data_IF_571618451343
#
_entry.id   IF_571618451343
#
_cell.length_a   1.000
_cell.length_b   1.000
_cell.length_c   1.000
_cell.angle_alpha   90.00
_cell.angle_beta   90.00
_cell.angle_gamma   90.00
#
_symmetry.space_group_name_H-M   'P 1'
#
loop_
_entity.id
_entity.type
_entity.pdbx_description
1 polymer ?
#
# COMPACT_ATOMS: atom_id res chain seq x y z
N UNK A 1 7.01 -92.58 -3.49
CA UNK A 1 6.29 -92.35 -2.98
C UNK A 1 7.46 -90.56 -2.71
N UNK A 2 7.15 -89.44 -3.77
CA UNK A 2 8.40 -88.75 -3.88
C UNK A 2 7.61 -87.52 -3.22
N UNK A 3 7.34 -86.62 -1.76
CA UNK A 3 6.88 -85.55 -1.16
C UNK A 3 7.60 -84.37 -1.97
N UNK A 4 6.70 -83.37 -3.17
CA UNK A 4 6.96 -81.86 -3.52
C UNK A 4 6.53 -80.98 -2.41
N UNK A 5 7.93 -80.34 -1.61
CA UNK A 5 7.58 -79.16 -0.69
C UNK A 5 7.21 -77.88 -2.11
N UNK A 6 6.36 -76.98 -1.29
CA UNK A 6 6.58 -75.77 -2.49
C UNK A 6 7.57 -74.47 -2.17
N UNK A 7 7.72 -73.92 -2.90
CA UNK A 7 8.53 -72.80 -2.90
C UNK A 7 7.69 -71.67 -2.36
N UNK A 8 7.77 -70.77 -1.00
CA UNK A 8 7.53 -69.66 -0.72
C UNK A 8 8.43 -68.41 -1.78
N UNK A 9 7.78 -67.77 -2.50
CA UNK A 9 8.33 -66.62 -3.16
C UNK A 9 7.73 -65.44 -1.82
N UNK A 10 9.12 -64.81 -1.51
CA UNK A 10 9.09 -63.56 -0.55
C UNK A 10 9.15 -62.10 -1.52
N UNK A 11 8.30 -61.77 -1.86
CA UNK A 11 8.01 -60.87 -2.00
C UNK A 11 8.90 -59.25 -1.00
N UNK A 12 9.72 -58.73 -1.39
CA UNK A 12 10.24 -57.49 -1.43
C UNK A 12 9.45 -56.46 -1.73
N UNK A 13 8.92 -56.01 -0.59
CA UNK A 13 7.98 -54.71 -0.96
C UNK A 13 9.34 -53.35 -0.42
N UNK A 14 10.08 -52.60 -1.46
CA UNK A 14 10.68 -51.30 -1.59
C UNK A 14 9.63 -49.92 -1.43
N UNK A 15 9.48 -49.60 0.42
CA UNK A 15 8.99 -48.45 -0.05
C UNK A 15 10.23 -47.26 -0.37
N UNK A 16 9.80 -46.38 -1.35
CA UNK A 16 10.43 -45.60 -1.94
C UNK A 16 9.80 -44.23 -0.96
N UNK A 17 10.13 -43.67 0.20
CA UNK A 17 10.36 -42.67 1.03
C UNK A 17 9.73 -41.55 0.18
N UNK A 18 9.66 -40.63 -0.17
CA UNK A 18 9.56 -39.22 -1.23
C UNK A 18 9.68 -38.40 -0.24
N UNK A 19 11.01 -37.95 -0.34
CA UNK A 19 11.45 -36.73 0.97
C UNK A 19 10.56 -35.61 0.20
N UNK A 20 9.84 -35.20 0.45
CA UNK A 20 9.04 -33.93 -0.09
C UNK A 20 10.27 -32.64 0.66
N UNK A 21 10.53 -32.40 0.47
CA UNK A 21 11.32 -31.23 0.25
C UNK A 21 10.45 -29.68 -0.03
N UNK A 22 10.37 -29.53 1.69
CA UNK A 22 9.34 -28.45 2.15
C UNK A 22 10.37 -26.88 1.94
N UNK A 23 10.22 -26.33 0.78
CA UNK A 23 10.94 -25.23 0.25
C UNK A 23 11.06 -24.28 1.39
N UNK A 24 12.04 -23.82 2.39
CA UNK A 24 11.92 -23.08 3.24
C UNK A 24 11.51 -21.62 2.58
N UNK A 25 11.07 -20.94 3.34
CA UNK A 25 10.20 -19.60 2.88
C UNK A 25 11.25 -18.49 2.54
N UNK A 26 11.57 -18.64 1.46
CA UNK A 26 12.51 -17.33 1.20
C UNK A 26 12.17 -16.21 2.11
N UNK A 27 13.31 -15.61 2.83
CA UNK A 27 13.77 -14.41 3.77
C UNK A 27 12.90 -13.53 2.95
N UNK A 28 12.44 -12.45 3.74
CA UNK A 28 11.79 -11.28 2.89
C UNK A 28 13.06 -10.59 2.70
N UNK A 29 12.76 -9.90 1.78
CA UNK A 29 13.92 -8.54 0.67
C UNK A 29 13.95 -7.31 1.58
N UNK A 30 14.46 -6.77 2.62
CA UNK A 30 14.51 -5.88 3.21
C UNK A 30 15.71 -4.84 3.36
N UNK A 31 15.56 -3.27 2.87
CA UNK A 31 16.54 -2.27 2.21
C UNK A 31 16.16 -1.22 3.38
N UNK A 32 17.33 -0.09 3.21
CA UNK A 32 16.97 1.03 3.74
C UNK A 32 17.56 1.89 2.76
N UNK A 33 17.05 2.82 2.09
CA UNK A 33 17.91 3.56 1.00
C UNK A 33 17.74 5.03 1.29
N UNK A 34 18.29 5.83 1.21
CA UNK A 34 18.45 6.93 1.96
C UNK A 34 17.69 8.11 0.50
N UNK A 35 16.77 8.84 0.50
CA UNK A 35 16.13 9.51 -0.53
C UNK A 35 16.88 10.94 -0.69
N UNK A 36 16.83 11.93 0.10
CA UNK A 36 16.96 13.31 0.36
C UNK A 36 17.27 13.43 1.75
N UNK A 37 18.51 14.61 1.97
CA UNK A 37 18.29 15.01 3.52
C UNK A 37 18.98 13.85 4.19
N UNK A 38 18.32 13.56 5.29
CA UNK A 38 17.91 12.71 6.08
C UNK A 38 16.57 11.85 6.48
N UNK A 39 16.16 11.91 4.98
CA UNK A 39 14.87 11.29 4.70
C UNK A 39 15.39 9.36 3.90
N UNK A 40 14.55 8.65 4.32
CA UNK A 40 15.27 7.39 4.00
C UNK A 40 13.97 6.44 3.79
N UNK A 41 13.77 6.01 2.49
CA UNK A 41 12.98 4.76 2.31
C UNK A 41 13.04 3.35 2.91
N UNK A 42 12.11 2.69 3.78
CA UNK A 42 12.15 1.00 3.98
C UNK A 42 11.55 0.40 3.54
N UNK A 43 12.15 -0.65 2.72
CA UNK A 43 11.74 -1.40 2.00
C UNK A 43 11.83 -3.05 2.55
N UNK A 44 10.22 -3.72 2.63
CA UNK A 44 10.30 -5.02 3.02
C UNK A 44 9.43 -5.66 2.03
N UNK A 45 10.35 -6.68 0.82
CA UNK A 45 9.37 -6.86 -0.37
C UNK A 45 8.87 -6.46 -0.90
N UNK A 46 7.54 -5.94 -1.14
CA UNK A 46 6.80 -5.02 -2.10
C UNK A 46 6.68 -4.09 -1.20
N UNK A 47 6.44 -3.81 -0.05
CA UNK A 47 6.09 -3.03 0.73
C UNK A 47 6.71 -1.62 1.20
N UNK A 48 6.68 -0.85 1.02
CA UNK A 48 8.06 0.86 1.50
C UNK A 48 7.03 1.88 2.44
N UNK A 49 7.94 2.11 3.64
CA UNK A 49 7.74 2.94 4.57
C UNK A 49 8.90 4.01 3.82
N UNK A 50 9.18 5.13 5.15
CA UNK A 50 9.37 6.37 4.89
C UNK A 50 9.92 6.91 6.35
N UNK A 51 11.17 6.98 6.86
CA UNK A 51 11.80 7.69 8.03
C UNK A 51 12.35 8.96 7.70
N UNK A 52 12.69 9.98 8.84
CA UNK A 52 13.17 10.64 8.85
C UNK A 52 13.87 11.21 10.14
N UNK A 53 15.40 11.01 9.90
CA UNK A 53 16.55 11.13 11.04
C UNK A 53 16.64 12.27 11.61
N UNK A 54 17.02 12.65 12.59
CA UNK A 54 16.83 13.65 13.43
C UNK A 54 17.79 13.50 14.40
N UNK A 55 18.43 15.04 15.02
CA UNK A 55 19.21 14.58 16.04
C UNK A 55 18.73 14.51 17.67
N UNK A 56 17.37 14.46 17.84
CA UNK A 56 15.83 14.26 18.78
C UNK A 56 15.48 13.20 18.56
N UNK A 57 15.80 12.15 17.55
CA UNK A 57 15.10 10.96 17.30
C UNK A 57 14.71 10.71 15.84
N UNK A 58 13.82 9.84 15.71
CA UNK A 58 13.50 9.55 14.51
C UNK A 58 12.08 9.72 14.04
N UNK A 59 11.26 10.56 12.83
CA UNK A 59 9.82 10.11 12.42
C UNK A 59 9.42 8.89 11.80
N UNK A 60 9.02 7.73 11.76
CA UNK A 60 8.86 6.93 11.42
C UNK A 60 7.43 6.60 10.67
N UNK A 61 7.15 6.17 9.71
CA UNK A 61 6.22 5.74 9.26
C UNK A 61 5.43 4.62 8.91
N UNK A 62 4.12 4.22 8.56
CA UNK A 62 3.72 2.28 8.47
C UNK A 62 4.63 1.25 8.78
N UNK A 63 4.54 0.37 9.64
CA UNK A 63 5.46 -0.13 10.27
C UNK A 63 5.01 -1.51 9.52
N UNK A 64 4.64 -1.84 8.56
CA UNK A 64 4.08 -2.67 7.39
C UNK A 64 3.44 -3.88 8.07
N UNK A 65 4.49 -4.69 9.14
CA UNK A 65 4.14 -5.64 9.94
C UNK A 65 4.94 -6.05 10.99
N UNK A 66 4.79 -6.99 12.09
CA UNK A 66 5.66 -7.06 13.19
C UNK A 66 7.01 -7.31 13.07
N UNK A 67 7.50 -8.38 12.04
CA UNK A 67 8.43 -8.49 11.78
C UNK A 67 9.76 -7.44 10.91
N UNK A 68 8.79 -6.24 9.96
CA UNK A 68 9.30 -5.33 9.15
C UNK A 68 9.57 -4.44 10.10
N UNK A 69 8.80 -4.18 11.20
CA UNK A 69 8.46 -3.13 12.16
C UNK A 69 10.03 -3.43 13.33
N UNK A 70 9.98 -4.34 13.93
CA UNK A 70 11.44 -5.21 14.47
C UNK A 70 12.80 -5.02 13.95
N UNK A 71 12.46 -5.48 12.70
CA UNK A 71 13.81 -5.33 11.90
C UNK A 71 13.92 -4.12 11.80
N UNK A 72 13.37 -3.24 11.30
CA UNK A 72 13.16 -1.22 11.12
C UNK A 72 13.50 -0.78 12.17
N UNK A 73 13.03 -0.75 13.51
CA UNK A 73 13.57 -0.43 14.78
C UNK A 73 14.72 -1.10 15.09
N UNK A 74 15.42 -2.10 15.01
CA UNK A 74 16.85 -2.63 15.16
C UNK A 74 17.99 -1.69 14.48
N UNK A 75 17.68 -2.05 12.71
CA UNK A 75 18.17 -1.14 12.37
C UNK A 75 18.64 0.22 12.54
N UNK A 76 17.71 1.10 12.70
CA UNK A 76 17.36 2.76 12.77
C UNK A 76 18.46 2.90 14.44
N UNK A 77 18.22 1.97 15.25
CA UNK A 77 19.05 2.15 16.52
C UNK A 77 20.57 1.53 16.33
N UNK A 78 21.11 0.34 15.55
CA UNK A 78 22.27 0.55 14.99
C UNK A 78 23.11 0.84 14.31
N UNK A 79 22.05 1.79 13.08
CA UNK A 79 22.61 2.90 12.32
C UNK A 79 23.00 4.39 12.79
N UNK A 80 22.16 4.82 13.53
CA UNK A 80 21.91 5.98 13.63
C UNK A 80 21.82 6.18 15.38
N UNK A 81 21.25 5.10 16.01
CA UNK A 81 21.81 5.63 17.80
C UNK A 81 20.74 6.67 18.42
N UNK A 82 19.51 6.45 17.70
CA UNK A 82 18.47 6.88 17.83
C UNK A 82 16.84 6.76 17.67
N UNK A 83 16.44 6.34 19.38
CA UNK A 83 15.07 5.94 19.16
C UNK A 83 13.83 6.95 18.12
N UNK A 84 12.62 5.73 17.73
CA UNK A 84 11.67 6.39 17.27
C UNK A 84 10.71 7.00 17.73
N UNK A 85 10.74 8.50 17.85
CA UNK A 85 9.70 9.51 18.60
C UNK A 85 8.23 9.36 18.33
N UNK A 86 7.81 9.21 17.14
CA UNK A 86 6.71 9.24 16.33
C UNK A 86 6.76 8.30 15.02
N UNK A 87 5.94 7.71 15.22
CA UNK A 87 4.84 6.75 13.97
C UNK A 87 3.81 7.32 13.71
N UNK A 88 3.94 7.44 12.08
CA UNK A 88 2.93 8.09 11.68
C UNK A 88 2.15 7.39 10.67
N UNK A 89 0.65 6.42 10.96
CA UNK A 89 0.07 5.74 9.95
C UNK A 89 -0.30 6.85 8.82
N UNK A 90 -0.11 5.88 7.71
CA UNK A 90 -1.58 6.60 6.36
C UNK A 90 -2.34 6.54 5.80
N UNK A 91 -3.06 4.99 6.62
CA UNK A 91 -4.03 4.92 6.36
C UNK A 91 -4.58 3.72 7.27
N UNK A 92 -5.41 2.95 7.46
CA UNK A 92 -6.02 1.45 8.33
C UNK A 92 -6.08 0.59 7.59
N UNK A 93 -5.61 0.52 6.35
CA UNK A 93 -4.74 -0.84 6.21
C UNK A 93 -4.25 -1.92 6.29
N UNK A 94 -4.47 -3.32 6.84
CA UNK A 94 -3.29 -4.04 7.70
C UNK A 94 -2.14 -4.25 7.02
N UNK A 95 -1.40 -4.01 5.65
CA UNK A 95 -0.46 -4.58 5.26
C UNK A 95 0.74 -3.05 5.38
N UNK A 96 0.08 -2.18 6.19
CA UNK A 96 1.01 -0.96 6.70
C UNK A 96 0.81 -0.44 7.52
N UNK A 97 -0.14 -0.63 8.76
CA UNK A 97 -0.39 -0.34 9.61
C UNK A 97 0.18 -1.62 11.03
N UNK A 98 0.07 -2.71 10.69
CA UNK A 98 0.30 -4.00 11.60
C UNK A 98 1.80 -3.68 12.05
N UNK A 99 1.47 -4.19 13.54
CA UNK A 99 3.03 -4.61 14.10
C UNK A 99 3.68 -2.79 14.53
N UNK A 100 2.19 -1.68 14.47
CA UNK A 100 2.69 -0.13 15.47
C UNK A 100 3.11 -0.40 16.60
N UNK A 101 2.67 -1.71 17.53
CA UNK A 101 3.07 -1.93 18.60
C UNK A 101 4.74 -1.76 19.21
N UNK A 102 5.13 -2.90 17.95
CA UNK A 102 6.98 -2.88 18.18
C UNK A 102 7.27 -1.56 18.46
N UNK A 103 6.66 -0.25 18.14
CA UNK A 103 7.46 1.06 18.41
C UNK A 103 6.72 1.80 20.04
N UNK A 104 5.73 1.30 20.24
CA UNK A 104 4.69 1.63 21.37
C UNK A 104 5.28 2.47 22.83
N UNK A 105 6.87 1.61 23.08
CA UNK A 105 7.81 1.63 23.92
C UNK A 105 8.03 3.35 24.08
N UNK A 106 7.81 3.89 22.79
CA UNK A 106 9.05 4.93 22.68
C UNK A 106 8.53 6.28 21.73
N UNK A 107 7.39 5.43 20.75
CA UNK A 107 6.67 6.30 19.56
C UNK A 107 5.13 6.63 20.54
N UNK A 108 5.07 8.30 20.06
CA UNK A 108 4.02 8.36 19.93
C UNK A 108 3.29 8.02 18.52
N UNK A 109 1.71 7.82 18.52
CA UNK A 109 1.64 7.14 17.24
C UNK A 109 0.57 8.41 16.81
N UNK A 110 0.70 8.55 15.84
CA UNK A 110 -0.20 9.64 14.99
C UNK A 110 -0.92 9.11 13.95
N UNK A 111 -2.68 9.69 13.43
CA UNK A 111 -2.89 9.28 12.50
C UNK A 111 -4.33 10.14 12.27
N UNK A 112 -4.45 10.30 10.83
CA UNK A 112 -6.35 10.48 10.76
C UNK A 112 -7.31 10.20 11.86
N UNK A 113 -8.32 11.00 11.89
CA UNK A 113 -9.50 10.30 13.22
C UNK A 113 -10.00 9.34 12.54
N UNK A 114 -10.22 9.39 11.01
CA UNK A 114 -11.18 8.40 10.83
C UNK A 114 -10.30 6.83 10.89
N UNK A 115 -9.21 6.46 10.82
CA UNK A 115 -8.01 6.18 10.89
C UNK A 115 -8.26 5.10 12.06
N UNK A 116 -7.94 6.43 12.69
CA UNK A 116 -8.26 5.68 14.42
C UNK A 116 -9.69 4.82 14.56
N UNK A 117 -10.84 5.60 14.36
CA UNK A 117 -12.03 5.18 14.04
C UNK A 117 -11.85 3.25 13.99
N UNK A 118 -11.58 3.47 12.52
CA UNK A 118 -11.45 1.90 12.05
C UNK A 118 -10.43 1.30 12.84
N UNK A 119 -9.32 1.43 13.19
CA UNK A 119 -8.52 0.51 13.64
C UNK A 119 -9.02 0.19 15.30
N UNK A 120 -9.83 0.66 16.11
CA UNK A 120 -10.79 0.55 17.27
C UNK A 120 -11.72 -0.31 16.77
N UNK A 121 -12.80 0.19 16.02
CA UNK A 121 -14.02 -0.56 15.85
C UNK A 121 -13.74 -2.08 15.04
N UNK A 122 -12.38 -2.11 14.82
CA UNK A 122 -12.23 -3.21 13.88
C UNK A 122 -11.05 -4.33 14.94
N UNK A 123 -10.78 -3.82 15.63
CA UNK A 123 -9.45 -4.59 16.30
C UNK A 123 -8.22 -4.31 15.51
N UNK A 124 -7.85 -3.63 14.83
CA UNK A 124 -7.02 -3.93 13.90
C UNK A 124 -5.06 -4.24 14.77
N UNK A 125 -4.41 -5.17 14.60
CA UNK A 125 -3.47 -5.67 15.12
C UNK A 125 -2.35 -4.64 15.06
N UNK A 126 -2.56 -3.73 15.71
CA UNK A 126 -1.28 -2.41 15.54
C UNK A 126 -1.36 -1.79 17.02
N UNK A 127 -0.68 -0.49 17.48
CA UNK A 127 -0.73 0.54 18.60
C UNK A 127 -1.88 1.39 17.81
N UNK A 128 -3.00 1.55 18.82
CA UNK A 128 -4.08 2.57 18.93
C UNK A 128 -3.47 4.38 18.53
N UNK A 129 -3.58 4.76 17.84
CA UNK A 129 -2.94 6.23 17.66
C UNK A 129 -3.60 7.02 18.80
N UNK A 130 -2.50 7.72 19.44
CA UNK A 130 -2.75 8.52 20.52
C UNK A 130 -3.19 9.95 20.18
N UNK A 131 -2.50 10.42 18.55
CA UNK A 131 -2.55 11.45 18.40
C UNK A 131 -3.53 11.32 17.18
N UNK A 132 -4.71 12.23 17.07
CA UNK A 132 -5.11 12.18 15.99
C UNK A 132 -5.52 13.81 15.23
N UNK A 133 -5.83 13.84 13.49
CA UNK A 133 -5.55 14.84 12.91
C UNK A 133 -7.36 15.13 11.92
N UNK A 134 -7.84 15.64 11.76
CA UNK A 134 -8.93 15.58 10.70
C UNK A 134 -8.99 16.30 9.56
N UNK A 135 -7.89 17.62 8.95
CA UNK A 135 -7.19 17.89 8.15
C UNK A 135 -6.07 17.42 7.85
N UNK A 136 -5.18 18.84 8.64
CA UNK A 136 -3.59 18.87 8.47
C UNK A 136 -3.17 18.57 10.01
N UNK A 137 -1.76 18.43 10.19
CA UNK A 137 -1.34 18.28 11.17
C UNK A 137 0.33 18.64 10.78
N UNK A 138 0.99 19.36 11.64
CA UNK A 138 2.75 19.46 11.56
C UNK A 138 3.44 17.87 12.36
N UNK A 139 4.37 17.60 12.24
CA UNK A 139 5.29 17.12 13.23
C UNK A 139 6.83 17.96 13.11
N UNK A 140 7.09 18.16 14.23
CA UNK A 140 8.55 18.98 14.23
C UNK A 140 9.34 18.17 15.23
N UNK A 141 10.62 17.66 15.25
CA UNK A 141 11.13 17.06 15.61
C UNK A 141 12.92 17.53 15.24
N UNK A 142 13.58 17.90 16.35
CA UNK A 142 15.09 17.78 15.77
C UNK A 142 15.52 19.29 14.70
N UNK A 143 14.49 19.99 14.25
CA UNK A 143 14.76 21.08 12.94
C UNK A 143 14.33 20.57 11.98
N UNK A 144 13.44 18.98 11.99
CA UNK A 144 12.97 18.70 10.90
C UNK A 144 11.19 18.71 10.79
N UNK A 145 10.47 18.84 10.04
CA UNK A 145 9.07 19.13 9.72
C UNK A 145 8.67 18.25 8.46
N UNK A 146 7.88 17.65 9.46
CA UNK A 146 6.80 16.34 8.45
C UNK A 146 5.27 16.86 8.49
N UNK A 147 5.07 17.34 7.48
CA UNK A 147 3.36 17.62 7.11
C UNK A 147 2.78 16.58 6.73
N UNK A 148 1.54 16.53 7.66
CA UNK A 148 0.82 15.47 7.02
C UNK A 148 -0.41 16.49 6.69
N UNK A 149 -1.69 15.73 5.85
CA UNK A 149 -2.39 16.26 4.96
C UNK A 149 -3.73 15.67 4.46
N UNK A 150 -4.37 15.50 4.93
CA UNK A 150 -5.69 14.62 4.96
C UNK A 150 -6.40 15.07 3.45
N UNK A 151 -6.38 14.80 2.34
CA UNK A 151 -6.79 15.67 1.00
C UNK A 151 -8.01 14.68 0.37
N UNK A 152 -8.87 14.60 1.21
CA UNK A 152 -9.81 13.84 0.96
C UNK A 152 -10.00 12.48 0.83
N UNK A 153 -11.29 11.73 0.81
CA UNK A 153 -11.52 10.66 0.30
C UNK A 153 -11.19 9.99 -0.89
N UNK A 154 -10.33 8.76 -0.79
CA UNK A 154 -9.95 8.27 -2.24
C UNK A 154 -9.83 6.63 -2.21
N UNK A 155 -8.93 5.99 -2.32
CA UNK A 155 -7.98 4.48 -1.81
C UNK A 155 -9.18 4.14 -0.19
N UNK A 156 -8.86 4.96 0.95
CA UNK A 156 -9.67 5.05 1.73
C UNK A 156 -10.49 6.46 2.21
N UNK A 157 -10.89 6.45 3.20
CA UNK A 157 -11.33 7.23 3.87
C UNK A 157 -10.83 7.86 4.96
N UNK A 158 -9.38 8.02 4.84
CA UNK A 158 -8.75 8.00 5.97
C UNK A 158 -6.96 7.99 5.88
N UNK A 159 -6.83 7.82 4.02
CA UNK A 159 -5.59 8.20 3.37
C UNK A 159 -4.99 9.79 3.47
N UNK A 160 -3.64 9.95 4.10
CA UNK A 160 -2.85 11.15 4.05
C UNK A 160 -1.95 11.02 3.31
N UNK A 161 -1.32 12.04 2.63
CA UNK A 161 0.39 12.76 2.33
C UNK A 161 0.71 13.26 3.76
N UNK A 162 2.20 12.77 3.37
CA UNK A 162 3.18 13.63 4.29
C UNK A 162 4.21 14.05 3.68
N UNK A 163 4.31 15.18 3.59
CA UNK A 163 5.10 16.20 2.67
C UNK A 163 6.28 16.08 3.90
N UNK A 164 7.58 16.12 3.21
CA UNK A 164 9.21 16.60 3.76
C UNK A 164 9.79 18.11 2.99
N UNK A 165 8.98 18.91 3.43
CA UNK A 165 9.26 20.57 2.89
C UNK A 165 10.83 20.72 2.39
N UNK A 166 11.75 20.30 3.61
CA UNK A 166 12.86 20.69 3.13
C UNK A 166 13.64 19.81 1.80
N UNK A 167 13.19 18.25 1.84
CA UNK A 167 13.58 17.71 0.87
C UNK A 167 12.72 17.39 -0.38
N UNK A 168 11.65 18.32 -0.02
CA UNK A 168 10.80 18.13 -1.73
C UNK A 168 10.11 16.75 -2.11
N UNK A 169 9.63 16.27 -0.72
CA UNK A 169 9.39 14.67 -0.88
C UNK A 169 7.94 14.54 -0.51
N UNK A 170 7.15 13.46 -1.35
CA UNK A 170 6.15 13.38 -0.44
C UNK A 170 5.74 12.01 -0.29
N UNK A 171 5.33 11.38 0.55
CA UNK A 171 4.72 9.70 0.54
C UNK A 171 3.63 10.15 1.13
N UNK A 172 2.71 9.32 -0.78
CA UNK A 172 1.45 9.44 -0.92
C UNK A 172 0.85 7.91 -0.86
N UNK A 173 1.99 6.72 -0.42
CA UNK A 173 1.34 5.46 0.12
C UNK A 173 0.61 4.70 -0.97
N UNK A 174 -0.98 4.13 -0.69
CA UNK A 174 -1.68 3.47 -1.90
C UNK A 174 -2.50 4.40 -2.55
N UNK A 175 -2.78 5.13 -2.58
CA UNK A 175 -3.61 6.34 -3.44
C UNK A 175 -3.19 6.52 -4.66
N UNK A 176 -1.63 6.57 -5.23
CA UNK A 176 -1.02 7.24 -5.90
C UNK A 176 -0.18 6.24 -6.62
N UNK A 177 -0.11 4.92 -7.74
CA UNK A 177 0.50 4.02 -8.28
C UNK A 177 1.02 4.78 -8.90
N UNK A 178 2.84 4.52 -9.31
CA UNK A 178 3.37 4.62 -10.12
C UNK A 178 3.71 4.06 -11.30
N UNK A 179 3.36 3.76 -12.14
CA UNK A 179 3.06 3.46 -13.80
C UNK A 179 2.43 2.62 -13.21
N UNK A 180 1.51 2.00 -12.74
CA UNK A 180 0.56 0.81 -12.56
C UNK A 180 -1.03 1.05 -12.15
N UNK A 181 -1.97 0.00 -12.53
CA UNK A 181 -2.95 -0.14 -12.45
C UNK A 181 -3.46 0.26 -10.97
N UNK A 182 -4.56 0.66 -10.96
CA UNK A 182 -4.99 0.78 -9.27
C UNK A 182 -5.59 -0.51 -8.72
N UNK A 183 -5.46 -0.66 -7.59
CA UNK A 183 -5.85 -2.09 -7.14
C UNK A 183 -6.86 -2.36 -7.18
N UNK A 184 -6.95 -4.04 -7.74
CA UNK A 184 -8.29 -4.84 -8.12
C UNK A 184 -9.11 -4.25 -8.58
N UNK A 185 -10.37 -4.05 -8.15
CA UNK A 185 -11.92 -3.68 -8.24
C UNK A 185 -12.19 -2.55 -7.51
N UNK A 186 -11.05 -1.53 -6.38
CA UNK A 186 -11.50 -0.29 -5.73
C UNK A 186 -12.22 -1.14 -4.73
N UNK A 187 -11.97 -2.15 -3.71
CA UNK A 187 -13.15 -2.46 -2.76
C UNK A 187 -13.30 -1.80 -1.51
N UNK A 188 -12.31 -0.32 -1.06
CA UNK A 188 -12.92 0.26 -0.08
C UNK A 188 -12.65 2.15 -0.96
N UNK A 189 -12.62 1.90 -2.11
CA UNK A 189 -12.56 3.44 -2.65
C UNK A 189 -13.90 4.46 -3.19
N UNK A 190 -13.68 5.53 -3.20
CA UNK A 190 -14.22 6.68 -3.44
C UNK A 190 -13.74 7.41 -4.89
N UNK A 191 -13.93 6.75 -5.66
CA UNK A 191 -13.66 7.14 -7.20
C UNK A 191 -14.35 8.72 -7.70
N UNK A 192 -14.72 9.23 -7.50
CA UNK A 192 -15.21 11.16 -7.68
C UNK A 192 -14.33 11.52 -6.77
N UNK A 193 -14.20 10.76 -5.39
CA UNK A 193 -12.78 11.94 -4.54
C UNK A 193 -11.59 11.23 -4.50
N UNK A 194 -11.41 10.35 -5.15
CA UNK A 194 -10.19 10.03 -5.18
C UNK A 194 -9.67 10.91 -6.27
N UNK A 195 -10.44 10.93 -7.52
CA UNK A 195 -9.87 12.39 -8.87
C UNK A 195 -9.83 13.61 -8.22
N UNK A 196 -10.51 13.96 -7.13
CA UNK A 196 -10.26 15.41 -6.46
C UNK A 196 -8.96 15.32 -5.44
N UNK A 197 -9.20 14.45 -4.69
CA UNK A 197 -7.63 13.97 -4.26
C UNK A 197 -6.65 14.08 -4.70
N UNK A 198 -6.40 13.52 -6.25
CA UNK A 198 -5.25 13.66 -6.90
C UNK A 198 -4.95 14.64 -7.66
N UNK A 199 -6.19 15.67 -7.50
CA UNK A 199 -5.86 17.12 -8.33
C UNK A 199 -5.35 18.15 -7.01
N UNK A 200 -5.74 17.66 -5.83
CA UNK A 200 -5.47 18.62 -4.90
C UNK A 200 -3.61 18.11 -4.61
N UNK A 201 -2.82 16.61 -4.62
CA UNK A 201 -2.12 16.57 -4.77
C UNK A 201 -0.74 16.66 -5.96
N UNK A 202 -1.80 16.89 -6.99
CA UNK A 202 -1.02 17.42 -7.94
C UNK A 202 -0.74 19.22 -7.61
N UNK A 203 -1.54 20.00 -7.33
CA UNK A 203 -0.77 21.28 -6.97
C UNK A 203 -0.19 21.44 -5.72
N UNK A 204 0.24 20.19 -4.75
CA UNK A 204 1.05 20.28 -3.90
C UNK A 204 2.64 21.15 -4.45
N UNK A 205 3.66 21.13 -3.42
CA UNK A 205 4.71 21.42 -3.93
C UNK A 205 6.13 20.38 -4.05
N UNK A 206 6.32 19.43 -4.46
CA UNK A 206 7.34 18.37 -4.12
C UNK A 206 7.96 17.81 -5.68
N UNK A 207 9.06 17.08 -5.41
CA UNK A 207 9.64 16.53 -6.57
C UNK A 207 9.74 15.18 -7.03
N UNK A 208 9.77 14.75 -5.73
CA UNK A 208 9.57 12.74 -5.45
C UNK A 208 8.01 12.41 -4.76
N UNK A 209 8.13 11.89 -5.48
CA UNK A 209 6.57 10.86 -4.82
C UNK A 209 6.91 9.65 -4.42
N UNK A 210 6.72 9.19 -2.93
CA UNK A 210 7.35 7.47 -2.77
C UNK A 210 6.11 7.00 -2.36
N UNK A 211 5.44 6.50 -2.79
CA UNK A 211 4.51 5.12 -2.93
C UNK A 211 4.78 4.25 -2.52
N UNK A 212 3.66 3.77 -1.20
CA UNK A 212 3.68 2.52 -0.82
C UNK A 212 4.12 1.25 -1.15
N UNK A 213 4.11 0.87 -2.92
CA UNK A 213 4.09 -0.17 -3.50
C UNK A 213 4.61 0.76 -4.46
N UNK A 214 5.92 -0.27 -5.50
CA UNK A 214 6.25 -0.26 -6.54
C UNK A 214 7.38 1.18 -6.27
N UNK A 215 7.54 1.63 -7.75
CA UNK A 215 8.89 2.98 -8.05
C UNK A 215 8.95 3.77 -7.38
N UNK A 216 9.73 4.38 -7.47
CA UNK A 216 9.85 6.55 -7.09
C UNK A 216 8.82 6.85 -8.07
N UNK A 217 8.27 8.12 -8.00
CA UNK A 217 7.69 8.75 -9.09
C UNK A 217 7.62 9.60 -8.62
N UNK A 218 7.04 11.21 -9.27
CA UNK A 218 7.37 12.33 -9.32
C UNK A 218 5.81 12.84 -9.41
N UNK A 219 6.13 14.45 -9.66
CA UNK A 219 4.43 15.22 -9.99
C UNK A 219 3.83 14.82 -11.19
N UNK A 220 4.44 14.56 -12.22
CA UNK A 220 3.94 13.98 -13.50
C UNK A 220 2.89 12.67 -13.23
N UNK A 221 3.51 11.62 -12.66
CA UNK A 221 2.88 10.36 -12.70
C UNK A 221 1.69 10.60 -11.47
N UNK A 222 1.55 11.74 -11.00
CA UNK A 222 0.41 11.81 -10.10
C UNK A 222 -0.89 12.24 -11.35
N UNK A 223 -0.25 13.09 -12.18
CA UNK A 223 -1.18 13.69 -13.55
C UNK A 223 -1.88 12.00 -14.32
N UNK A 224 -0.41 11.97 -14.63
CA UNK A 224 -1.00 10.59 -15.48
C UNK A 224 -1.84 9.25 -14.73
N UNK A 225 -2.12 9.40 -13.59
CA UNK A 225 -2.48 8.64 -12.71
C UNK A 225 -4.40 9.07 -12.68
N UNK A 226 -4.45 10.07 -12.19
CA UNK A 226 -5.30 11.32 -12.62
C UNK A 226 -6.35 10.89 -13.40
N UNK A 227 -5.58 11.69 -14.47
CA UNK A 227 -5.96 11.21 -16.48
C UNK A 227 -6.00 9.43 -16.48
N UNK A 228 -5.18 8.60 -16.01
CA UNK A 228 -6.07 7.34 -15.89
C UNK A 228 -7.50 6.90 -15.16
N UNK A 229 -7.78 7.53 -14.04
CA UNK A 229 -8.79 7.26 -13.55
C UNK A 229 -10.08 8.14 -13.83
N UNK A 230 -10.12 8.94 -14.64
CA UNK A 230 -10.80 9.98 -15.01
C UNK A 230 -11.09 9.47 -17.15
N UNK A 231 -10.49 8.81 -17.02
CA UNK A 231 -10.39 8.04 -18.89
C UNK A 231 -11.57 7.09 -18.89
N UNK A 232 -10.32 6.00 -17.44
CA UNK A 232 -11.62 4.43 -17.18
C UNK A 232 -12.85 5.16 -16.89
N UNK A 233 -13.49 6.50 -15.82
CA UNK A 233 -14.69 6.51 -15.85
C UNK A 233 -15.25 6.78 -17.07
N UNK A 234 -14.90 7.60 -17.59
CA UNK A 234 -15.71 8.31 -18.63
C UNK A 234 -15.54 7.33 -19.71
N UNK A 235 -14.81 6.07 -20.13
CA UNK A 235 -15.10 4.75 -20.87
C UNK A 235 -16.19 4.35 -20.14
N UNK A 236 -16.37 4.03 -19.01
CA UNK A 236 -17.46 2.85 -18.23
C UNK A 236 -18.74 3.46 -18.19
N UNK A 237 -18.72 4.98 -17.99
CA UNK A 237 -19.65 5.25 -17.84
C UNK A 237 -20.45 5.87 -19.33
N UNK A 238 -19.75 5.80 -20.48
CA UNK A 238 -20.15 5.80 -22.00
C UNK A 238 -21.14 4.34 -22.01
N UNK A 239 -20.11 3.42 -21.97
CA UNK A 239 -21.39 2.31 -22.34
C UNK A 239 -22.16 1.55 -21.33
N UNK A 240 -22.15 2.47 -20.13
CA UNK A 240 -23.03 2.06 -19.00
C UNK A 240 -24.28 3.09 -19.01
N UNK A 241 -24.27 3.82 -20.03
CA UNK A 241 -25.52 5.23 -20.47
C UNK A 241 -26.02 4.02 -21.91
N UNK A 242 -25.01 3.45 -22.48
CA UNK A 242 -25.74 2.39 -23.69
C UNK A 242 -26.30 1.05 -23.24
N UNK A 243 -26.51 0.88 -22.09
CA UNK A 243 -27.30 -0.16 -21.29
C UNK A 243 -26.59 -1.56 -21.29
N UNK A 244 -25.04 -1.91 -21.67
CA UNK A 244 -24.47 -2.60 -21.84
C UNK A 244 -23.70 -3.09 -20.61
N UNK A 245 -23.94 -4.67 -20.32
CA UNK A 245 -23.90 -5.15 -19.40
C UNK A 245 -22.45 -4.72 -19.41
N UNK A 246 -21.87 -5.51 -17.30
CA UNK A 246 -20.28 -5.51 -17.19
C UNK A 246 -19.63 -6.08 -18.32
N UNK A 247 -20.07 -7.17 -18.38
CA UNK A 247 -19.45 -8.28 -19.32
C UNK A 247 -18.84 -7.61 -20.52
N UNK A 248 -20.22 -6.93 -21.04
CA UNK A 248 -19.90 -6.36 -22.63
C UNK A 248 -18.82 -5.08 -22.37
N UNK A 249 -19.20 -4.96 -21.09
CA UNK A 249 -18.10 -3.43 -20.51
C UNK A 249 -16.65 -3.73 -21.15
N UNK A 250 -16.33 -5.11 -20.38
CA UNK A 250 -14.93 -5.49 -19.77
C UNK A 250 -14.35 -5.91 -20.93
N UNK A 251 -15.25 -6.20 -22.02
CA UNK A 251 -14.26 -6.77 -23.84
C UNK A 251 -14.19 -5.63 -24.39
N UNK A 252 -14.81 -4.29 -23.75
CA UNK A 252 -15.20 -2.79 -24.96
C UNK A 252 -13.96 -1.99 -24.32
N UNK A 253 -13.50 -2.07 -22.80
CA UNK A 253 -12.75 -0.75 -22.20
C UNK A 253 -11.37 -1.67 -23.11
N UNK A 254 -10.12 -1.02 -23.65
CA UNK A 254 -8.99 -1.34 -23.23
C UNK A 254 -7.97 -0.50 -22.91
N UNK A 255 -7.91 0.51 -22.64
CA UNK A 255 -7.38 1.96 -22.37
C UNK A 255 -6.04 1.60 -23.04
N UNK A 256 -5.50 1.86 -24.16
CA UNK A 256 -4.30 1.14 -25.05
C UNK A 256 -2.99 2.12 -24.03
N UNK A 257 -3.56 3.25 -24.34
CA UNK A 257 -2.39 4.41 -23.20
C UNK A 257 -1.76 3.65 -21.93
N UNK A 258 -1.92 2.92 -21.81
CA UNK A 258 -1.59 2.22 -20.69
C UNK A 258 -1.35 1.43 -19.97
N UNK A 259 -1.34 0.45 -21.71
CA UNK A 259 -0.95 -1.13 -21.87
C UNK A 259 0.63 -1.59 -21.10
N UNK A 260 1.66 -0.53 -20.84
CA UNK A 260 3.06 -0.83 -20.43
C UNK A 260 2.82 -0.84 -18.80
N UNK A 261 2.03 -0.06 -18.46
CA UNK A 261 2.09 -0.17 -16.98
C UNK A 261 1.59 -1.63 -16.32
N UNK A 262 2.27 -1.64 -15.07
CA UNK A 262 2.29 -2.67 -13.93
C UNK A 262 0.81 -3.18 -13.87
N UNK A 263 0.47 -4.51 -13.87
CA UNK A 263 -0.77 -4.73 -13.78
C UNK A 263 -1.87 -4.98 -14.72
N UNK A 264 -1.62 -4.08 -15.46
CA UNK A 264 -2.76 -3.26 -16.74
C UNK A 264 -3.48 -5.19 -17.09
N UNK A 265 -2.62 -6.13 -17.79
CA UNK A 265 -3.51 -7.44 -18.04
C UNK A 265 -4.28 -7.57 -17.10
N UNK A 266 -4.24 -7.81 -15.69
CA UNK A 266 -4.19 -8.23 -14.95
C UNK A 266 -5.62 -7.74 -14.10
N UNK A 267 -5.53 -6.57 -13.83
CA UNK A 267 -6.12 -5.51 -13.31
C UNK A 267 -7.05 -4.64 -13.66
N UNK A 268 -6.89 -4.49 -15.44
CA UNK A 268 -7.51 -3.11 -16.38
C UNK A 268 -9.08 -4.20 -16.31
N UNK A 269 -9.50 -5.30 -16.12
CA UNK A 269 -10.70 -5.72 -16.62
C UNK A 269 -11.62 -5.84 -14.83
N UNK A 270 -10.70 -5.75 -13.86
CA UNK A 270 -11.38 -5.62 -12.67
C UNK A 270 -11.31 -3.93 -12.62
N UNK A 271 -10.29 -3.03 -12.81
CA UNK A 271 -10.85 -1.61 -12.55
C UNK A 271 -11.78 -1.32 -12.86
N UNK A 272 -12.22 -2.09 -14.64
CA UNK A 272 -13.64 -1.93 -15.49
C UNK A 272 -14.84 -1.92 -14.73
N UNK A 273 -14.87 -3.80 -13.65
CA UNK A 273 -15.80 -3.88 -12.98
C UNK A 273 -16.12 -2.92 -11.63
N UNK A 274 -15.03 -2.67 -11.17
CA UNK A 274 -15.39 -1.72 -9.94
C UNK A 274 -16.00 -0.16 -10.47
N UNK A 275 -15.11 0.17 -10.92
CA UNK A 275 -15.70 1.57 -11.76
C UNK A 275 -17.35 1.16 -12.32
N UNK A 276 -17.91 0.35 -13.14
CA UNK A 276 -19.16 0.22 -13.57
C UNK A 276 -20.08 -0.03 -12.23
N UNK A 277 -19.60 -0.78 -10.97
CA UNK A 277 -20.26 -0.38 -9.76
C UNK A 277 -20.51 0.41 -9.37
N UNK A 278 -19.45 0.99 -9.37
CA UNK A 278 -19.38 3.08 -8.91
C UNK A 278 -20.34 3.62 -9.46
N UNK A 279 -20.26 4.01 -10.96
CA UNK A 279 -21.03 4.21 -11.99
C UNK A 279 -22.66 4.32 -11.48
N UNK A 280 -22.51 2.76 -11.61
CA UNK A 280 -24.63 2.32 -11.19
C UNK A 280 -25.04 2.68 -9.86
N UNK A 281 -23.86 2.74 -8.93
CA UNK A 281 -24.19 3.41 -7.78
C UNK A 281 -24.99 4.93 -7.30
N UNK A 282 -24.44 5.54 -7.97
CA UNK A 282 -24.58 6.84 -8.48
C UNK A 282 -25.37 7.27 -9.40
N UNK A 283 -25.97 6.97 -10.11
CA UNK A 283 -26.59 6.55 -11.27
C UNK A 283 -28.13 7.51 -11.10
N UNK A 284 -28.65 7.98 -10.96
CA UNK A 284 -30.02 8.42 -10.30
C UNK A 284 -31.20 7.85 -11.58
N UNK A 285 -31.96 6.59 -10.98
CA UNK A 285 -33.03 6.08 -11.52
C UNK A 285 -33.93 7.75 -12.39
N UNK A 286 -33.72 7.27 -13.82
CA UNK A 286 -34.76 8.01 -14.59
C UNK A 286 -36.42 7.92 -14.17
#
# INVERSE_FOLDING_TARGET
>A
MTKRFPATVAAALAAVAALATQAQPQAPVREITKLAGEVYRFRNNNHYSVFAVTPAGVIATDPINAEAARWLKDEIRKRFAQPVRYLVYSHDHADHIAGGEVFADTAVVAAHANAKRTIVAEKRPTAVPQVTFASEMSIELGGTVVELAYVGRNHSDNSIVMRFPKERLLFAVDFIPVESLAFRDFPDAYIQDWIDSLQRVEAMDFDVLVPGHGPLGRKEHVRMFREYMEELRDEVLRHAREGKSVDEVKQLVKMPKYATWTNYEQWLPLNVEGMYRHVQMHRRPN
#
